data_IF_002722536956
#
_entry.id   IF_002722536956
#
_cell.length_a   1.000
_cell.length_b   1.000
_cell.length_c   1.000
_cell.angle_alpha   90.00
_cell.angle_beta   90.00
_cell.angle_gamma   90.00
#
_symmetry.space_group_name_H-M   'P 1'
#
loop_
_entity.id
_entity.type
_entity.pdbx_description
1 polymer ?
#
# COMPACT_ATOMS: atom_id res chain seq x y z
N UNK A 1 -5.43 4.88 7.49
CA UNK A 1 -5.48 4.99 6.18
C UNK A 1 -5.74 6.17 5.79
N UNK A 2 -4.64 6.92 5.18
CA UNK A 2 -4.86 8.93 4.66
C UNK A 2 -6.02 8.70 3.50
N UNK A 3 -7.00 9.23 3.36
CA UNK A 3 -7.85 9.72 2.40
C UNK A 3 -7.23 10.78 1.31
N UNK A 4 -7.10 11.07 0.38
CA UNK A 4 -6.81 12.09 -0.49
C UNK A 4 -8.41 12.58 -1.54
N UNK A 5 -8.86 13.88 -1.60
CA UNK A 5 -10.42 13.89 -2.65
C UNK A 5 -9.54 14.14 -4.33
N UNK A 6 -10.23 13.69 -5.24
CA UNK A 6 -10.47 14.33 -6.41
C UNK A 6 -10.21 15.94 -6.45
N UNK A 7 -9.03 16.82 -6.83
CA UNK A 7 -9.15 18.18 -7.47
C UNK A 7 -9.98 18.54 -9.00
N UNK A 8 -10.44 19.51 -9.06
CA UNK A 8 -10.38 19.89 -10.35
C UNK A 8 -9.23 20.75 -10.78
N UNK A 9 -9.02 21.05 -12.43
CA UNK A 9 -8.53 21.73 -12.76
C UNK A 9 -8.80 23.02 -12.61
N UNK A 10 -9.70 23.88 -11.91
CA UNK A 10 -10.39 25.07 -11.43
C UNK A 10 -9.60 25.86 -10.13
N UNK A 11 -9.91 24.44 -9.37
CA UNK A 11 -9.40 24.55 -7.75
C UNK A 11 -7.77 24.52 -8.00
N UNK A 12 -7.38 23.49 -8.71
CA UNK A 12 -5.82 23.20 -8.88
C UNK A 12 -5.65 24.65 -8.86
N UNK A 13 -5.45 25.27 -9.90
CA UNK A 13 -4.80 26.68 -10.00
C UNK A 13 -4.87 27.64 -9.31
N UNK A 14 -5.49 27.50 -8.08
CA UNK A 14 -5.09 28.57 -7.37
C UNK A 14 -4.42 28.03 -5.81
N UNK A 15 -4.58 26.55 -6.28
CA UNK A 15 -3.37 26.29 -5.08
C UNK A 15 -2.26 26.52 -4.74
N UNK A 16 -1.39 27.14 -3.27
CA UNK A 16 -0.58 27.48 -2.79
C UNK A 16 0.54 26.23 -3.10
N UNK A 17 1.72 26.04 -2.83
CA UNK A 17 2.47 25.67 -3.06
C UNK A 17 2.44 24.14 -1.43
N UNK A 18 2.12 24.72 -0.41
CA UNK A 18 1.64 23.59 0.84
C UNK A 18 0.60 23.16 0.10
N UNK A 19 -0.48 23.62 -0.25
CA UNK A 19 -1.75 23.20 -0.50
C UNK A 19 -1.84 22.12 -1.41
N UNK A 20 -0.61 22.24 -2.42
CA UNK A 20 -0.89 21.33 -4.03
C UNK A 20 0.09 20.15 -3.44
N UNK A 21 1.11 20.65 -2.03
CA UNK A 21 2.01 18.77 -1.48
C UNK A 21 0.89 18.29 -0.66
N UNK A 22 0.30 19.39 0.24
CA UNK A 22 -1.02 18.00 0.93
C UNK A 22 -1.65 17.46 0.28
N UNK A 23 -2.23 18.42 -0.98
CA UNK A 23 -3.34 17.35 -1.65
C UNK A 23 -2.22 15.91 -2.38
N UNK A 24 -1.60 16.20 -3.15
CA UNK A 24 -1.04 15.09 -3.89
C UNK A 24 0.47 14.84 -4.17
N UNK A 25 1.44 14.91 -2.74
CA UNK A 25 2.58 14.49 -2.27
C UNK A 25 2.51 13.57 -1.02
N UNK A 26 2.88 12.09 -1.07
CA UNK A 26 2.58 10.93 -0.19
C UNK A 26 4.44 11.27 0.36
N UNK A 27 4.37 12.00 1.76
CA UNK A 27 5.51 12.22 2.52
C UNK A 27 5.86 10.37 3.31
N UNK A 28 6.91 9.98 3.81
CA UNK A 28 7.07 8.92 4.96
C UNK A 28 6.14 7.86 4.37
N UNK A 29 5.78 7.32 2.74
CA UNK A 29 5.64 5.74 2.47
C UNK A 29 5.98 5.05 3.00
N UNK A 30 6.97 5.12 3.11
CA UNK A 30 8.37 3.99 3.90
C UNK A 30 8.46 4.11 5.72
N UNK A 31 7.73 2.98 6.65
CA UNK A 31 7.53 2.90 7.87
C UNK A 31 7.72 1.77 8.16
N UNK A 32 9.15 1.37 9.40
CA UNK A 32 9.49 0.31 9.59
C UNK A 32 8.39 -0.67 10.39
N UNK A 33 8.04 -1.94 9.77
CA UNK A 33 7.05 -2.80 10.66
C UNK A 33 5.34 -2.14 10.15
N UNK A 34 5.42 -0.99 9.77
CA UNK A 34 4.10 -0.63 9.14
C UNK A 34 3.57 -0.86 7.48
N UNK A 35 2.46 -1.05 7.64
CA UNK A 35 1.87 -0.67 6.29
C UNK A 35 1.17 1.25 5.99
N UNK A 36 2.01 1.63 5.21
CA UNK A 36 1.37 3.03 5.29
C UNK A 36 0.38 3.19 3.94
N UNK A 37 -1.25 3.54 4.00
CA UNK A 37 -2.18 2.96 2.92
C UNK A 37 -2.32 4.44 2.82
N UNK A 38 -2.63 5.07 1.86
CA UNK A 38 -3.05 6.44 1.19
C UNK A 38 -4.36 6.15 0.03
N UNK A 39 -5.39 5.97 0.14
CA UNK A 39 -6.95 5.96 -0.63
C UNK A 39 -6.99 7.38 -1.20
N UNK A 40 -6.56 7.49 -2.45
CA UNK A 40 -7.41 8.42 -3.63
C UNK A 40 -8.89 8.29 -4.17
N UNK A 41 -9.50 9.06 -4.43
CA UNK A 41 -10.79 9.24 -4.98
C UNK A 41 -10.81 9.17 -6.27
N UNK A 42 -9.65 9.45 -6.83
CA UNK A 42 -9.00 9.34 -8.15
C UNK A 42 -9.26 7.93 -8.46
N UNK A 43 -10.05 7.41 -8.91
CA UNK A 43 -10.44 6.28 -9.34
C UNK A 43 -10.01 5.02 -8.52
N UNK A 44 -10.16 5.39 -6.99
CA UNK A 44 -10.57 4.58 -6.17
C UNK A 44 -8.77 3.84 -5.61
N UNK A 45 -7.78 4.26 -6.35
CA UNK A 45 -6.35 3.65 -5.81
C UNK A 45 -6.00 3.36 -4.42
N UNK A 46 -5.60 2.74 -3.96
CA UNK A 46 -4.64 2.83 -2.62
C UNK A 46 -3.38 2.97 -3.20
N UNK A 47 -2.61 3.80 -2.85
CA UNK A 47 -1.07 3.55 -2.65
C UNK A 47 -0.21 2.77 -1.49
N UNK A 48 -0.06 1.63 -1.68
CA UNK A 48 0.89 1.02 -0.10
C UNK A 48 2.11 1.06 -0.41
N UNK A 49 3.01 1.38 1.03
CA UNK A 49 4.19 1.37 1.09
C UNK A 49 4.20 0.10 2.48
N UNK A 50 5.29 -0.47 2.23
CA UNK A 50 4.96 -1.68 3.32
C UNK A 50 6.97 -1.70 3.37
N UNK A 51 7.05 -1.51 4.57
CA UNK A 51 8.38 -2.01 5.18
C UNK A 51 8.99 -3.01 6.09
N UNK A 52 8.53 -4.34 5.98
CA UNK A 52 8.74 -5.14 7.33
C UNK A 52 10.50 -5.01 7.36
N UNK A 53 10.52 -5.21 9.28
CA UNK A 53 12.10 -5.26 9.34
C UNK A 53 11.91 -6.29 10.41
N UNK A 54 11.62 -6.40 11.49
CA UNK A 54 12.22 -7.35 12.56
C UNK A 54 10.70 -8.46 12.62
N UNK A 55 9.52 -8.01 12.08
CA UNK A 55 8.39 -9.40 12.15
C UNK A 55 7.38 -9.26 10.37
N UNK A 56 7.03 -9.82 10.51
CA UNK A 56 6.10 -10.48 9.35
C UNK A 56 4.81 -8.89 9.35
N UNK A 57 4.53 -8.53 8.47
CA UNK A 57 3.63 -7.82 8.47
C UNK A 57 2.10 -8.02 7.59
N UNK A 58 1.09 -7.90 8.08
CA UNK A 58 0.23 -8.24 7.10
C UNK A 58 -0.21 -7.19 6.28
N UNK A 59 -0.66 -7.15 4.61
CA UNK A 59 -1.18 -6.29 3.92
C UNK A 59 -2.31 -5.07 4.51
N UNK A 60 -3.48 -5.48 5.63
CA UNK A 60 -4.13 -5.22 6.60
C UNK A 60 -3.58 -4.15 7.41
N UNK A 61 -2.27 -4.53 7.82
CA UNK A 61 -2.00 -4.29 9.31
C UNK A 61 -2.39 -2.62 9.65
N UNK A 62 -3.49 -2.18 10.60
CA UNK A 62 -3.20 -0.77 11.22
C UNK A 62 -4.68 0.02 10.12
N UNK A 63 -5.38 -0.99 9.15
CA UNK A 63 -6.42 -0.95 8.00
C UNK A 63 -7.67 -1.49 8.80
N UNK A 64 -8.80 -0.47 9.12
CA UNK A 64 -10.16 -1.09 9.40
C UNK A 64 -10.71 -1.40 7.72
N UNK A 65 -10.63 -2.70 7.42
CA UNK A 65 -11.04 -2.69 5.79
C UNK A 65 -12.98 -3.24 5.99
N UNK A 66 -13.45 -3.22 6.84
CA UNK A 66 -14.78 -3.20 6.63
C UNK A 66 -15.04 -2.04 6.52
N UNK A 67 -14.84 -0.93 7.47
CA UNK A 67 -15.04 0.45 7.23
C UNK A 67 -14.61 1.59 6.31
N UNK A 68 -13.29 1.12 5.58
CA UNK A 68 -12.42 1.49 4.84
C UNK A 68 -13.13 1.21 3.62
N UNK A 69 -13.43 -0.33 3.13
CA UNK A 69 -13.49 -0.67 1.79
C UNK A 69 -15.44 -1.61 1.56
N UNK A 70 -15.89 -2.00 2.99
CA UNK A 70 -17.17 -2.36 3.22
C UNK A 70 -16.93 -4.00 2.66
N UNK A 71 -15.57 -4.42 2.58
CA UNK A 71 -15.36 -6.11 2.65
C UNK A 71 -15.15 -6.77 3.81
N UNK A 72 -14.48 -8.20 4.01
CA UNK A 72 -14.31 -8.66 4.73
C UNK A 72 -12.46 -8.99 4.88
N UNK A 73 -12.20 -8.67 3.43
CA UNK A 73 -10.30 -8.85 3.22
C UNK A 73 -10.14 -7.60 2.27
N UNK A 74 -8.96 -7.39 2.46
CA UNK A 74 -8.37 -6.78 1.21
C UNK A 74 -8.18 -6.46 0.03
N UNK A 75 -8.14 -7.77 -0.55
CA UNK A 75 -7.97 -8.05 -2.06
C UNK A 75 -9.85 -9.24 -2.47
N UNK A 76 -10.71 -8.67 -1.51
CA UNK A 76 -11.54 -9.38 -1.68
C UNK A 76 -12.20 -8.72 -3.30
N UNK A 77 -12.40 -7.51 -3.79
CA UNK A 77 -12.82 -6.61 -4.91
C UNK A 77 -11.64 -6.26 -5.71
N UNK A 78 -10.53 -6.08 -5.25
CA UNK A 78 -9.21 -5.95 -6.17
C UNK A 78 -8.07 -6.79 -6.18
N UNK A 79 -7.67 -6.03 -7.03
CA UNK A 79 -5.91 -6.61 -7.26
C UNK A 79 -4.85 -5.36 -6.72
N UNK A 80 -3.62 -6.03 -6.49
CA UNK A 80 -2.38 -5.43 -6.78
C UNK A 80 -1.11 -5.81 -7.29
N UNK A 81 -0.49 -5.03 -7.50
CA UNK A 81 0.87 -5.12 -8.13
C UNK A 81 1.82 -4.15 -7.17
N UNK A 82 2.35 -4.96 -6.82
CA UNK A 82 3.78 -4.88 -6.13
C UNK A 82 5.13 -4.76 -6.09
N UNK A 83 6.20 -4.23 -5.99
CA UNK A 83 7.48 -3.79 -6.37
C UNK A 83 8.17 -3.61 -5.16
N UNK A 84 9.09 -4.40 -5.21
CA UNK A 84 10.10 -4.88 -4.22
C UNK A 84 11.68 -3.78 -5.12
N UNK A 85 11.52 -2.45 -4.00
CA UNK A 85 12.58 -1.42 -4.31
C UNK A 85 13.78 -1.51 -3.38
N UNK A 86 13.62 -2.06 -2.12
CA UNK A 86 14.51 -2.23 -1.17
C UNK A 86 15.73 -3.65 -1.08
N UNK A 87 15.64 -4.06 -0.02
CA UNK A 87 16.59 -5.28 0.17
C UNK A 87 15.73 -6.56 -0.26
N UNK A 88 16.21 -7.95 -0.33
CA UNK A 88 15.54 -9.34 -0.71
C UNK A 88 15.00 -9.59 0.75
N UNK A 89 14.04 -10.31 -0.08
CA UNK A 89 12.00 -10.17 1.11
C UNK A 89 11.67 -11.17 0.49
N UNK A 90 10.05 -11.39 1.19
CA UNK A 90 8.77 -12.36 0.41
C UNK A 90 7.41 -11.28 1.07
N UNK A 91 6.55 -12.23 -0.47
CA UNK A 91 5.35 -12.06 0.19
C UNK A 91 5.03 -13.49 -0.06
N UNK A 92 4.03 -13.97 1.36
CA UNK A 92 3.21 -15.23 1.21
C UNK A 92 1.61 -14.83 0.64
N UNK A 93 1.03 -15.32 -0.01
CA UNK A 93 -0.58 -15.24 -0.52
C UNK A 93 -1.18 -16.32 -0.54
N UNK A 94 -1.67 -16.50 0.54
CA UNK A 94 -2.58 -17.46 0.77
C UNK A 94 -1.88 -18.87 0.77
N UNK A 95 -0.89 -18.66 2.12
CA UNK A 95 -0.08 -19.57 2.33
C UNK A 95 1.28 -19.76 0.84
N UNK A 96 0.87 -19.80 -0.26
CA UNK A 96 2.37 -19.61 -1.01
C UNK A 96 3.02 -18.41 -0.79
N UNK A 97 4.43 -18.86 -0.41
CA UNK A 97 5.19 -18.09 -0.39
C UNK A 97 6.05 -17.40 -1.65
N UNK A 98 6.17 -16.21 -2.33
CA UNK A 98 7.40 -15.83 -3.27
C UNK A 98 8.42 -14.97 -2.51
N UNK A 99 9.35 -15.22 -3.34
CA UNK A 99 10.54 -14.61 -2.78
C UNK A 99 11.11 -13.63 -3.95
N UNK A 100 11.34 -12.33 -3.18
CA UNK A 100 11.18 -11.28 -4.07
C UNK A 100 12.50 -10.59 -3.87
N UNK A 101 13.54 -10.59 -4.60
CA UNK A 101 14.85 -9.36 -4.84
C UNK A 101 14.27 -7.92 -5.25
N UNK A 102 15.62 -7.53 -4.90
CA UNK A 102 15.65 -5.77 -5.53
C UNK A 102 15.36 -5.82 -7.62
N UNK A 103 14.20 -5.03 -7.10
CA UNK A 103 13.35 -4.22 -8.53
C UNK A 103 12.60 -6.02 -9.31
N UNK A 104 12.10 -7.23 -8.31
CA UNK A 104 11.15 -8.31 -8.76
C UNK A 104 9.98 -7.27 -8.74
N UNK A 105 9.10 -7.91 -8.52
CA UNK A 105 7.82 -7.61 -9.11
C UNK A 105 6.97 -8.74 -8.86
N UNK A 106 5.74 -8.71 -8.20
CA UNK A 106 4.16 -9.70 -7.53
C UNK A 106 3.00 -9.36 -8.01
N UNK A 107 2.61 -9.58 -9.05
CA UNK A 107 0.83 -9.29 -8.95
C UNK A 107 0.07 -10.22 -8.44
N UNK A 108 -0.51 -9.77 -7.36
CA UNK A 108 -1.59 -10.51 -6.91
C UNK A 108 -3.10 -10.39 -7.61
N UNK A 109 -3.90 -11.31 -7.97
CA UNK A 109 -4.76 -11.12 -8.43
C UNK A 109 -6.24 -10.74 -7.23
N UNK A 110 -7.20 -10.83 -7.16
CA UNK A 110 -8.70 -10.40 -6.35
C UNK A 110 -8.92 -11.74 -5.71
N UNK A 111 -9.55 -11.34 -4.52
CA UNK A 111 -9.98 -12.74 -3.95
C UNK A 111 -8.90 -13.28 -3.37
N UNK A 112 -7.69 -13.64 -3.18
CA UNK A 112 -6.15 -13.86 -2.25
C UNK A 112 -6.84 -13.13 -0.81
N UNK A 113 -7.21 -13.99 0.09
CA UNK A 113 -7.90 -13.28 1.29
C UNK A 113 -5.82 -12.94 2.61
N UNK A 114 -4.95 -13.58 2.45
CA UNK A 114 -3.96 -13.52 3.34
C UNK A 114 -2.53 -12.74 2.47
N UNK A 115 -2.20 -11.83 2.25
CA UNK A 115 -0.81 -11.26 2.08
C UNK A 115 -0.06 -10.92 3.35
N UNK A 116 0.90 -11.75 3.05
CA UNK A 116 2.07 -11.35 4.59
C UNK A 116 3.18 -10.95 4.15
N UNK A 117 3.96 -9.89 4.15
CA UNK A 117 4.98 -9.51 4.04
C UNK A 117 6.44 -9.71 4.92
N UNK A 118 7.34 -10.07 4.62
CA UNK A 118 8.64 -10.45 5.45
C UNK A 118 9.83 -9.86 4.59
N UNK A 119 10.92 -9.43 5.41
CA UNK A 119 12.33 -9.12 5.41
C UNK A 119 13.40 -10.35 5.34
N UNK A 120 13.96 -10.30 4.81
CA UNK A 120 15.14 -11.88 4.72
C UNK A 120 16.02 -11.20 5.89
N UNK A 121 16.47 -9.75 5.69
CA UNK A 121 17.03 -8.88 7.36
C UNK A 121 16.78 -7.88 7.63
N UNK A 122 16.93 -7.58 8.67
CA UNK A 122 16.22 -5.88 8.90
C UNK A 122 16.87 -4.70 9.04
N UNK A 123 17.75 -5.17 8.15
CA UNK A 123 18.45 -2.96 8.23
C UNK A 123 18.42 -2.82 6.93
#
# INVERSE_FOLDING_TARGET
>A
MEIRYSSNQRDFKRYTTEETRKEFLIENLYAANEVVAVYSHVDRMVTLGCMPTTETVPIDKGIDIWHNFGTQYFLERREIGIFNIGGAGSITADGVKYELGYKDCLYITQGTKEVLFASEDAA
#
